data_IF_270797384235
#
_entry.id   IF_270797384235
#
_cell.length_a   1.000
_cell.length_b   1.000
_cell.length_c   1.000
_cell.angle_alpha   90.00
_cell.angle_beta   90.00
_cell.angle_gamma   90.00
#
_symmetry.space_group_name_H-M   'P 1'
#
loop_
_entity.id
_entity.type
_entity.pdbx_description
1 polymer ?
2 non-polymer ?
3 non-polymer ?
4 water ?
#
# COMPACT_ATOMS: atom_id res chain seq x y z
N UNK A 21 10.76 -23.10 -21.07
CA UNK A 21 9.76 -22.96 -20.02
C UNK A 21 10.23 -23.64 -18.74
N UNK A 22 10.52 -22.85 -17.72
CA UNK A 22 11.00 -23.38 -16.44
C UNK A 22 9.84 -23.92 -15.61
N UNK A 23 10.13 -24.86 -14.74
CA UNK A 23 9.11 -25.45 -13.87
C UNK A 23 8.61 -24.44 -12.84
N UNK A 24 7.30 -24.40 -12.67
CA UNK A 24 6.69 -23.63 -11.61
C UNK A 24 6.36 -24.58 -10.46
N UNK A 25 7.06 -24.47 -9.33
CA UNK A 25 6.85 -25.42 -8.24
C UNK A 25 5.83 -24.89 -7.24
N UNK A 26 4.59 -25.38 -7.36
CA UNK A 26 3.47 -24.86 -6.58
C UNK A 26 2.43 -25.94 -6.27
N UNK A 27 1.92 -25.93 -5.04
CA UNK A 27 0.83 -26.81 -4.60
C UNK A 27 0.99 -28.31 -4.89
N UNK A 28 -0.14 -28.95 -5.21
CA UNK A 28 -0.17 -30.37 -5.59
C UNK A 28 0.53 -31.35 -4.64
N UNK A 29 0.17 -31.34 -3.36
CA UNK A 29 0.81 -32.23 -2.39
C UNK A 29 -0.16 -33.03 -1.52
N UNK A 30 0.40 -33.75 -0.56
CA UNK A 30 -0.37 -34.60 0.35
C UNK A 30 -1.13 -33.78 1.39
N UNK A 31 -0.39 -33.12 2.28
CA UNK A 31 -1.00 -32.37 3.36
C UNK A 31 -1.86 -31.24 2.83
N UNK A 32 -3.12 -31.18 3.29
CA UNK A 32 -4.04 -30.13 2.88
C UNK A 32 -3.91 -28.94 3.82
N UNK A 33 -4.66 -27.88 3.55
CA UNK A 33 -4.66 -26.70 4.40
C UNK A 33 -5.53 -26.93 5.63
N UNK A 34 -6.67 -27.58 5.43
CA UNK A 34 -7.60 -27.86 6.51
C UNK A 34 -6.96 -28.75 7.57
N UNK A 35 -6.01 -29.58 7.15
CA UNK A 35 -5.37 -30.53 8.05
C UNK A 35 -4.54 -29.82 9.13
N UNK A 36 -3.84 -28.77 8.74
CA UNK A 36 -2.94 -28.08 9.65
C UNK A 36 -3.50 -26.81 10.26
N UNK A 37 -4.62 -26.33 9.73
CA UNK A 37 -5.22 -25.09 10.21
C UNK A 37 -6.73 -25.25 10.44
N UNK A 38 -7.31 -24.28 11.13
CA UNK A 38 -8.76 -24.21 11.32
C UNK A 38 -9.23 -22.79 11.03
N UNK A 39 -10.29 -22.67 10.24
CA UNK A 39 -10.73 -21.35 9.77
C UNK A 39 -11.69 -20.66 10.74
N UNK A 40 -11.24 -19.52 11.24
CA UNK A 40 -12.05 -18.61 12.05
C UNK A 40 -12.71 -17.58 11.15
N UNK A 41 -13.20 -16.48 11.73
CA UNK A 41 -14.05 -15.55 11.00
C UNK A 41 -13.28 -14.82 9.91
N UNK A 42 -14.01 -13.98 9.17
CA UNK A 42 -13.45 -13.24 8.05
C UNK A 42 -12.71 -11.99 8.50
N UNK A 43 -11.76 -11.54 7.69
CA UNK A 43 -10.99 -10.34 7.97
C UNK A 43 -10.65 -9.59 6.68
N UNK A 49 -11.09 -12.78 -3.98
CA UNK A 49 -10.46 -13.51 -2.88
C UNK A 49 -11.06 -13.07 -1.54
N UNK A 50 -11.00 -13.98 -0.57
CA UNK A 50 -11.57 -13.73 0.76
C UNK A 50 -10.52 -13.98 1.85
N UNK A 51 -10.48 -13.07 2.82
CA UNK A 51 -9.55 -13.20 3.94
C UNK A 51 -10.28 -13.70 5.17
N UNK A 52 -9.62 -14.59 5.92
CA UNK A 52 -10.18 -15.12 7.15
C UNK A 52 -9.08 -15.34 8.17
N UNK A 53 -9.42 -15.17 9.44
CA UNK A 53 -8.49 -15.49 10.50
C UNK A 53 -8.47 -16.99 10.69
N UNK A 54 -7.27 -17.58 10.69
CA UNK A 54 -7.13 -19.00 10.95
C UNK A 54 -6.25 -19.22 12.16
N UNK A 55 -6.09 -20.48 12.54
CA UNK A 55 -5.25 -20.84 13.66
C UNK A 55 -4.44 -22.06 13.28
N UNK A 56 -3.18 -22.10 13.71
CA UNK A 56 -2.35 -23.25 13.43
C UNK A 56 -2.57 -24.19 14.60
N UNK A 57 -3.27 -25.29 14.34
CA UNK A 57 -3.76 -26.14 15.41
C UNK A 57 -2.62 -26.88 16.10
N UNK A 58 -1.49 -26.94 15.42
CA UNK A 58 -0.30 -27.54 16.01
C UNK A 58 0.19 -26.70 17.17
N UNK A 59 0.47 -25.42 16.91
CA UNK A 59 0.99 -24.52 17.93
C UNK A 59 -0.06 -23.57 18.53
N UNK A 60 -1.30 -23.65 18.06
CA UNK A 60 -2.36 -22.76 18.52
C UNK A 60 -2.05 -21.28 18.26
N UNK A 61 -1.24 -21.00 17.24
CA UNK A 61 -0.93 -19.63 16.87
C UNK A 61 -1.86 -19.16 15.76
N UNK A 62 -2.31 -17.92 15.85
CA UNK A 62 -3.27 -17.39 14.89
C UNK A 62 -2.59 -16.67 13.74
N UNK A 63 -3.13 -16.84 12.54
CA UNK A 63 -2.61 -16.19 11.34
C UNK A 63 -3.76 -15.70 10.47
N UNK A 64 -3.42 -15.17 9.30
CA UNK A 64 -4.42 -14.76 8.33
C UNK A 64 -4.28 -15.60 7.06
N UNK A 65 -5.40 -16.03 6.50
CA UNK A 65 -5.38 -16.85 5.30
C UNK A 65 -6.21 -16.23 4.19
N UNK A 66 -5.55 -15.91 3.07
CA UNK A 66 -6.24 -15.37 1.91
C UNK A 66 -6.59 -16.51 0.95
N UNK A 67 -7.89 -16.76 0.80
CA UNK A 67 -8.36 -17.81 -0.09
C UNK A 67 -8.66 -17.25 -1.47
N UNK A 68 -7.93 -17.72 -2.47
CA UNK A 68 -8.08 -17.22 -3.83
C UNK A 68 -8.71 -18.27 -4.73
N UNK A 69 -9.54 -17.82 -5.66
CA UNK A 69 -10.21 -18.72 -6.59
C UNK A 69 -9.39 -18.84 -7.87
N UNK A 70 -8.84 -20.03 -8.11
CA UNK A 70 -7.98 -20.26 -9.26
C UNK A 70 -8.73 -20.14 -10.58
N UNK A 71 -10.06 -20.14 -10.49
CA UNK A 71 -10.89 -19.99 -11.68
C UNK A 71 -11.16 -18.52 -11.94
N UNK A 72 -10.53 -17.65 -11.16
CA UNK A 72 -10.69 -16.20 -11.30
C UNK A 72 -9.32 -15.52 -11.47
N UNK A 73 -8.49 -15.63 -10.44
CA UNK A 73 -7.26 -14.85 -10.32
C UNK A 73 -6.01 -15.54 -10.86
N UNK A 74 -5.67 -16.70 -10.32
CA UNK A 74 -4.36 -17.32 -10.53
C UNK A 74 -3.23 -16.45 -9.99
N UNK A 75 -3.07 -16.45 -8.65
CA UNK A 75 -2.12 -15.61 -7.92
C UNK A 75 -0.70 -16.17 -7.98
N UNK A 76 -0.21 -16.50 -9.16
CA UNK A 76 1.16 -16.98 -9.29
C UNK A 76 2.10 -15.79 -9.16
N UNK A 77 1.69 -14.67 -9.75
CA UNK A 77 2.47 -13.44 -9.70
C UNK A 77 2.55 -12.90 -8.28
N UNK A 78 1.44 -13.02 -7.55
CA UNK A 78 1.37 -12.52 -6.18
C UNK A 78 2.25 -13.34 -5.24
N UNK A 79 2.07 -14.65 -5.27
CA UNK A 79 2.80 -15.55 -4.38
C UNK A 79 4.31 -15.45 -4.61
N UNK A 80 4.72 -15.28 -5.86
CA UNK A 80 6.14 -15.12 -6.19
C UNK A 80 6.72 -13.92 -5.45
N UNK A 81 5.99 -12.81 -5.47
CA UNK A 81 6.44 -11.59 -4.81
C UNK A 81 6.57 -11.79 -3.31
N UNK A 82 5.56 -12.41 -2.71
CA UNK A 82 5.55 -12.63 -1.27
C UNK A 82 6.72 -13.52 -0.83
N UNK A 83 6.95 -14.60 -1.56
CA UNK A 83 8.06 -15.49 -1.27
C UNK A 83 9.38 -14.73 -1.32
N UNK A 84 9.56 -13.96 -2.39
CA UNK A 84 10.81 -13.28 -2.65
C UNK A 84 10.99 -12.06 -1.74
N UNK A 85 9.97 -11.21 -1.65
CA UNK A 85 10.07 -9.95 -0.92
C UNK A 85 9.45 -9.96 0.48
N UNK A 86 8.82 -11.06 0.88
CA UNK A 86 8.16 -11.12 2.17
C UNK A 86 9.12 -10.99 3.33
N UNK A 87 10.40 -11.17 3.05
CA UNK A 87 11.46 -11.08 4.05
C UNK A 87 11.56 -9.66 4.61
N UNK A 88 11.17 -8.68 3.80
CA UNK A 88 11.25 -7.28 4.19
C UNK A 88 10.48 -7.05 5.48
N UNK A 89 11.09 -6.33 6.44
CA UNK A 89 10.46 -6.09 7.75
C UNK A 89 9.07 -5.46 7.64
N UNK A 90 8.92 -4.49 6.76
CA UNK A 90 7.68 -3.72 6.64
C UNK A 90 6.71 -4.26 5.59
N UNK A 91 7.03 -5.41 5.00
CA UNK A 91 6.13 -6.05 4.05
C UNK A 91 5.48 -7.29 4.69
N UNK A 92 4.18 -7.45 4.49
CA UNK A 92 3.47 -8.57 5.09
C UNK A 92 4.21 -9.87 4.78
N UNK A 93 4.47 -10.67 5.81
CA UNK A 93 5.33 -11.83 5.68
C UNK A 93 4.52 -13.11 5.43
N UNK A 94 4.92 -13.88 4.41
CA UNK A 94 4.25 -15.11 4.06
C UNK A 94 4.70 -16.24 4.98
N UNK A 95 3.77 -16.79 5.77
CA UNK A 95 4.09 -17.86 6.70
C UNK A 95 3.82 -19.26 6.18
N UNK A 96 3.10 -19.37 5.06
CA UNK A 96 2.75 -20.68 4.51
C UNK A 96 1.84 -20.53 3.30
N UNK A 97 1.75 -21.58 2.49
CA UNK A 97 0.87 -21.57 1.33
C UNK A 97 0.38 -22.99 1.00
N UNK A 98 -0.87 -23.10 0.56
CA UNK A 98 -1.46 -24.39 0.24
C UNK A 98 -2.26 -24.37 -1.06
N UNK A 99 -2.34 -25.52 -1.71
CA UNK A 99 -3.12 -25.67 -2.93
C UNK A 99 -3.91 -26.98 -2.91
N UNK A 100 -5.24 -26.87 -2.93
CA UNK A 100 -6.09 -28.06 -2.93
C UNK A 100 -6.54 -28.46 -4.33
N UNK A 101 -6.07 -27.71 -5.33
CA UNK A 101 -6.40 -27.98 -6.72
C UNK A 101 -7.50 -27.10 -7.23
N UNK A 102 -8.31 -26.57 -6.32
CA UNK A 102 -9.41 -25.67 -6.65
C UNK A 102 -9.06 -24.26 -6.19
N UNK A 103 -8.84 -24.11 -4.88
CA UNK A 103 -8.50 -22.83 -4.28
C UNK A 103 -7.05 -22.77 -3.82
N UNK A 104 -6.49 -21.56 -3.80
CA UNK A 104 -5.14 -21.34 -3.28
C UNK A 104 -5.20 -20.63 -1.94
N UNK A 105 -4.52 -21.18 -0.94
CA UNK A 105 -4.53 -20.63 0.40
C UNK A 105 -3.20 -19.97 0.72
N UNK A 106 -3.23 -18.65 0.91
CA UNK A 106 -2.04 -17.91 1.28
C UNK A 106 -2.09 -17.53 2.75
N UNK A 107 -1.24 -18.16 3.56
CA UNK A 107 -1.20 -17.91 4.99
C UNK A 107 -0.13 -16.87 5.32
N UNK A 108 -0.54 -15.77 5.95
CA UNK A 108 0.38 -14.71 6.31
C UNK A 108 0.22 -14.34 7.79
N UNK A 109 1.05 -13.41 8.24
CA UNK A 109 0.95 -12.91 9.60
C UNK A 109 -0.31 -12.07 9.77
N UNK A 110 -0.95 -12.20 10.93
CA UNK A 110 -2.20 -11.50 11.20
C UNK A 110 -1.93 -10.13 11.79
N UNK A 111 -2.53 -9.10 11.19
CA UNK A 111 -2.33 -7.74 11.65
C UNK A 111 -3.25 -7.46 12.84
N UNK A 112 -2.65 -7.19 13.99
CA UNK A 112 -3.40 -6.92 15.21
C UNK A 112 -3.49 -5.44 15.56
N UNK A 113 -2.89 -4.57 14.73
CA UNK A 113 -2.82 -3.16 15.02
C UNK A 113 -3.85 -2.33 14.28
N UNK A 114 -4.67 -2.96 13.46
CA UNK A 114 -5.69 -2.26 12.69
C UNK A 114 -5.09 -1.51 11.52
N UNK A 115 -5.92 -0.76 10.81
CA UNK A 115 -5.46 0.05 9.70
C UNK A 115 -4.58 1.19 10.21
N UNK A 116 -3.47 1.44 9.53
CA UNK A 116 -2.52 2.45 9.96
C UNK A 116 -3.15 3.83 10.00
N UNK A 117 -3.68 4.26 8.86
CA UNK A 117 -4.30 5.59 8.76
C UNK A 117 -5.45 5.73 9.75
N UNK A 118 -6.27 4.69 9.84
CA UNK A 118 -7.43 4.68 10.72
C UNK A 118 -7.01 5.03 12.16
N UNK A 119 -6.02 4.30 12.66
CA UNK A 119 -5.55 4.50 14.02
C UNK A 119 -4.96 5.89 14.22
N UNK A 120 -4.17 6.34 13.25
CA UNK A 120 -3.51 7.64 13.33
C UNK A 120 -4.52 8.79 13.43
N UNK A 121 -5.51 8.78 12.55
CA UNK A 121 -6.52 9.85 12.54
C UNK A 121 -7.26 9.93 13.87
N UNK A 122 -7.25 8.83 14.62
CA UNK A 122 -7.95 8.78 15.90
C UNK A 122 -7.07 9.22 17.07
N UNK A 123 -5.85 9.69 16.76
CA UNK A 123 -4.96 10.19 17.78
C UNK A 123 -5.03 11.71 17.83
N UNK A 124 -5.60 12.22 18.91
CA UNK A 124 -5.71 13.67 19.11
C UNK A 124 -4.33 14.30 19.10
N UNK A 125 -3.35 13.61 19.66
CA UNK A 125 -1.98 14.09 19.65
C UNK A 125 -1.17 13.32 18.61
N UNK A 126 -0.90 14.00 17.51
CA UNK A 126 -0.07 13.46 16.44
C UNK A 126 0.55 14.68 15.75
N UNK A 127 1.82 14.59 15.39
CA UNK A 127 2.48 15.73 14.77
C UNK A 127 3.17 15.33 13.47
N UNK A 128 3.77 16.31 12.80
CA UNK A 128 4.45 16.08 11.53
C UNK A 128 5.66 15.18 11.74
N UNK A 129 6.39 15.42 12.82
CA UNK A 129 7.55 14.62 13.16
C UNK A 129 7.21 13.14 13.09
N UNK A 130 6.03 12.77 13.58
CA UNK A 130 5.57 11.38 13.54
C UNK A 130 5.06 11.03 12.15
N UNK A 131 4.47 12.00 11.46
CA UNK A 131 3.95 11.78 10.12
C UNK A 131 5.10 11.53 9.13
N UNK A 132 6.21 12.21 9.35
CA UNK A 132 7.38 12.07 8.48
C UNK A 132 8.07 10.73 8.72
N UNK A 133 8.05 10.26 9.96
CA UNK A 133 8.67 8.99 10.31
C UNK A 133 7.86 7.83 9.76
N UNK A 134 6.53 7.98 9.73
CA UNK A 134 5.66 6.94 9.21
C UNK A 134 5.78 6.85 7.69
N UNK A 135 5.75 7.99 7.02
CA UNK A 135 5.87 8.03 5.57
C UNK A 135 7.25 7.57 5.12
N UNK A 136 8.27 7.88 5.93
CA UNK A 136 9.63 7.46 5.62
C UNK A 136 9.73 5.95 5.59
N UNK A 137 9.19 5.29 6.62
CA UNK A 137 9.23 3.84 6.72
C UNK A 137 8.45 3.21 5.56
N UNK A 138 7.34 3.82 5.19
CA UNK A 138 6.49 3.29 4.13
C UNK A 138 7.08 3.55 2.76
N UNK A 139 7.70 4.71 2.58
CA UNK A 139 8.29 5.08 1.30
C UNK A 139 9.58 4.30 1.06
N UNK A 140 10.39 4.17 2.11
CA UNK A 140 11.62 3.41 2.02
C UNK A 140 11.32 1.99 1.56
N UNK A 141 10.16 1.48 1.95
CA UNK A 141 9.73 0.14 1.56
C UNK A 141 9.41 0.08 0.07
N UNK A 142 8.74 1.10 -0.44
CA UNK A 142 8.34 1.15 -1.84
C UNK A 142 9.54 1.38 -2.75
N UNK A 143 10.51 2.15 -2.27
CA UNK A 143 11.72 2.40 -3.04
C UNK A 143 12.42 1.08 -3.35
N UNK A 144 12.37 0.17 -2.39
CA UNK A 144 12.97 -1.16 -2.56
C UNK A 144 12.22 -1.97 -3.61
N UNK A 145 10.89 -1.95 -3.52
CA UNK A 145 10.06 -2.70 -4.46
C UNK A 145 10.22 -2.18 -5.88
N UNK A 146 10.34 -0.86 -6.02
CA UNK A 146 10.53 -0.25 -7.34
C UNK A 146 11.87 -0.64 -7.94
N UNK A 147 12.90 -0.71 -7.10
CA UNK A 147 14.25 -1.01 -7.57
C UNK A 147 14.36 -2.45 -8.08
N UNK A 148 13.47 -3.32 -7.60
CA UNK A 148 13.45 -4.70 -8.05
C UNK A 148 12.45 -4.92 -9.18
N UNK A 149 11.83 -3.85 -9.64
CA UNK A 149 10.91 -3.91 -10.76
C UNK A 149 9.53 -4.38 -10.34
N UNK A 150 9.16 -4.10 -9.11
CA UNK A 150 7.85 -4.48 -8.59
C UNK A 150 7.02 -3.25 -8.27
N UNK A 151 5.77 -3.25 -8.73
CA UNK A 151 4.83 -2.18 -8.43
C UNK A 151 3.59 -2.76 -7.76
N UNK A 152 3.14 -2.12 -6.68
CA UNK A 152 1.98 -2.61 -5.93
C UNK A 152 0.71 -2.39 -6.74
N UNK A 153 0.58 -1.20 -7.30
CA UNK A 153 -0.54 -0.84 -8.18
C UNK A 153 -1.86 -0.69 -7.42
N UNK A 154 -1.92 -1.18 -6.20
CA UNK A 154 -2.96 -0.78 -5.27
C UNK A 154 -2.31 -0.44 -3.94
N UNK A 155 -2.16 0.85 -3.65
CA UNK A 155 -1.56 1.28 -2.38
C UNK A 155 -2.53 1.84 -1.34
N UNK A 156 -3.82 1.80 -1.63
CA UNK A 156 -4.81 2.47 -0.78
C UNK A 156 -4.61 2.13 0.70
N UNK A 157 -4.87 3.12 1.58
CA UNK A 157 -4.58 3.06 3.02
C UNK A 157 -5.09 1.80 3.71
N UNK A 158 -6.16 1.21 3.18
CA UNK A 158 -6.72 0.01 3.79
C UNK A 158 -5.77 -1.18 3.69
N UNK A 159 -4.77 -1.07 2.83
CA UNK A 159 -3.78 -2.15 2.67
C UNK A 159 -2.50 -1.93 3.48
N UNK A 160 -2.40 -0.79 4.16
CA UNK A 160 -1.28 -0.52 5.05
C UNK A 160 -1.74 -0.63 6.48
N UNK A 161 -1.25 -1.66 7.19
CA UNK A 161 -1.77 -1.99 8.51
C UNK A 161 -0.66 -2.11 9.54
N UNK A 162 -1.05 -2.07 10.82
CA UNK A 162 -0.11 -2.30 11.91
C UNK A 162 -0.15 -3.77 12.33
N UNK A 163 1.01 -4.39 12.44
CA UNK A 163 1.09 -5.79 12.87
C UNK A 163 0.76 -5.87 14.36
N UNK A 164 1.17 -4.85 15.10
CA UNK A 164 0.88 -4.78 16.53
C UNK A 164 0.58 -3.34 16.94
N UNK A 165 0.32 -3.14 18.22
CA UNK A 165 -0.07 -1.84 18.74
C UNK A 165 1.09 -1.04 19.35
N UNK A 166 2.30 -1.56 19.22
CA UNK A 166 3.47 -0.90 19.82
C UNK A 166 3.54 0.57 19.41
N UNK A 167 3.00 0.89 18.24
CA UNK A 167 2.97 2.27 17.77
C UNK A 167 4.18 2.62 16.92
N UNK A 168 5.17 1.74 16.91
CA UNK A 168 6.40 1.99 16.15
C UNK A 168 6.24 1.67 14.67
N UNK A 169 6.81 2.51 13.80
CA UNK A 169 6.80 2.28 12.35
C UNK A 169 7.31 0.90 11.97
N UNK A 170 8.11 0.27 12.83
CA UNK A 170 8.60 -1.08 12.58
C UNK A 170 7.46 -2.09 12.57
N UNK A 171 6.33 -1.71 13.15
CA UNK A 171 5.16 -2.58 13.20
C UNK A 171 4.25 -2.37 11.98
N UNK A 172 4.67 -1.49 11.07
CA UNK A 172 3.91 -1.22 9.86
C UNK A 172 4.11 -2.34 8.84
N UNK A 173 3.05 -2.68 8.11
CA UNK A 173 3.11 -3.72 7.09
C UNK A 173 2.31 -3.33 5.85
N UNK A 174 2.93 -3.49 4.68
CA UNK A 174 2.21 -3.35 3.42
C UNK A 174 1.61 -4.70 3.05
N UNK A 175 0.34 -4.71 2.67
CA UNK A 175 -0.40 -5.95 2.48
C UNK A 175 -1.20 -6.00 1.18
N UNK A 176 -1.71 -7.18 0.85
CA UNK A 176 -2.56 -7.37 -0.32
C UNK A 176 -1.88 -6.97 -1.62
N UNK A 177 -0.93 -7.81 -2.05
CA UNK A 177 -0.19 -7.60 -3.29
C UNK A 177 -0.91 -8.21 -4.48
N UNK A 178 -2.15 -8.64 -4.28
CA UNK A 178 -2.91 -9.33 -5.30
C UNK A 178 -2.87 -8.66 -6.67
N UNK A 179 -2.74 -7.34 -6.68
CA UNK A 179 -2.62 -6.60 -7.94
C UNK A 179 -1.17 -6.26 -8.32
N UNK A 180 -0.23 -6.69 -7.49
CA UNK A 180 1.19 -6.38 -7.71
C UNK A 180 1.71 -7.06 -8.98
N UNK A 181 2.76 -6.49 -9.57
CA UNK A 181 3.31 -7.00 -10.83
C UNK A 181 4.84 -6.91 -10.87
N UNK A 182 5.48 -7.96 -11.38
CA UNK A 182 6.92 -7.99 -11.57
C UNK A 182 7.27 -7.54 -12.98
N UNK A 183 8.35 -6.78 -13.11
CA UNK A 183 8.83 -6.35 -14.42
C UNK A 183 9.48 -7.54 -15.13
N UNK A 184 9.04 -7.81 -16.35
CA UNK A 184 9.58 -8.93 -17.13
C UNK A 184 9.85 -8.54 -18.57
N UNK A 185 10.80 -9.23 -19.20
CA UNK A 185 11.12 -8.98 -20.60
C UNK A 185 10.24 -9.84 -21.49
N UNK A 186 10.40 -9.70 -22.79
CA UNK A 186 9.63 -10.50 -23.75
C UNK A 186 9.95 -11.97 -23.57
N UNK A 187 11.15 -12.25 -23.10
CA UNK A 187 11.59 -13.63 -22.86
C UNK A 187 10.87 -14.25 -21.68
N UNK A 188 10.25 -13.41 -20.85
CA UNK A 188 9.61 -13.86 -19.63
C UNK A 188 10.55 -13.74 -18.45
N UNK A 189 11.75 -13.26 -18.71
CA UNK A 189 12.77 -13.10 -17.68
C UNK A 189 12.37 -12.03 -16.67
N UNK A 190 12.95 -12.11 -15.48
CA UNK A 190 12.76 -11.09 -14.47
C UNK A 190 13.75 -9.95 -14.73
N UNK A 191 13.24 -8.72 -14.74
CA UNK A 191 14.06 -7.56 -15.06
C UNK A 191 14.03 -6.56 -13.92
N UNK A 192 15.12 -5.80 -13.79
CA UNK A 192 15.17 -4.68 -12.86
C UNK A 192 15.28 -3.39 -13.66
N UNK A 193 14.76 -2.29 -13.12
CA UNK A 193 14.71 -1.03 -13.86
C UNK A 193 16.07 -0.58 -14.34
N UNK A 194 17.13 -0.97 -13.64
CA UNK A 194 18.48 -0.53 -13.95
C UNK A 194 19.11 -1.32 -15.10
N UNK A 195 18.83 -2.61 -15.17
CA UNK A 195 19.41 -3.44 -16.22
C UNK A 195 18.43 -3.52 -17.39
N UNK A 196 18.77 -2.80 -18.46
CA UNK A 196 17.91 -2.69 -19.63
C UNK A 196 18.31 -3.55 -20.83
N UNK A 197 19.38 -4.33 -20.69
CA UNK A 197 20.03 -4.97 -21.85
C UNK A 197 19.20 -6.05 -22.55
N UNK A 198 18.06 -6.43 -21.97
CA UNK A 198 17.17 -7.40 -22.62
C UNK A 198 15.88 -6.72 -23.08
N UNK A 199 15.28 -7.24 -24.14
CA UNK A 199 14.13 -6.59 -24.76
C UNK A 199 12.90 -6.65 -23.88
N UNK A 200 12.35 -5.48 -23.59
CA UNK A 200 11.08 -5.35 -22.88
C UNK A 200 10.17 -4.47 -23.71
N UNK A 201 8.95 -4.93 -23.97
CA UNK A 201 8.01 -4.17 -24.77
C UNK A 201 7.88 -2.75 -24.22
N UNK A 202 7.97 -1.75 -25.10
CA UNK A 202 7.91 -0.34 -24.68
C UNK A 202 6.68 -0.02 -23.85
N UNK A 203 5.52 -0.51 -24.27
CA UNK A 203 4.28 -0.27 -23.55
C UNK A 203 4.29 -0.93 -22.17
N UNK A 204 5.12 -1.95 -22.01
CA UNK A 204 5.29 -2.61 -20.72
C UNK A 204 6.12 -1.72 -19.80
N UNK A 205 7.22 -1.19 -20.32
CA UNK A 205 8.03 -0.24 -19.60
C UNK A 205 7.21 1.04 -19.36
N UNK A 206 6.30 1.32 -20.30
CA UNK A 206 5.44 2.49 -20.20
C UNK A 206 4.47 2.35 -19.02
N UNK A 207 3.73 1.25 -18.99
CA UNK A 207 2.79 1.00 -17.91
C UNK A 207 3.54 0.90 -16.58
N UNK A 208 4.71 0.28 -16.63
CA UNK A 208 5.55 0.16 -15.44
C UNK A 208 5.82 1.54 -14.87
N UNK A 209 5.98 2.53 -15.76
CA UNK A 209 6.17 3.90 -15.34
C UNK A 209 4.95 4.45 -14.62
N UNK A 210 3.79 4.31 -15.23
CA UNK A 210 2.54 4.77 -14.63
C UNK A 210 2.31 4.10 -13.29
N UNK A 211 2.35 2.77 -13.28
CA UNK A 211 2.07 2.00 -12.08
C UNK A 211 2.97 2.41 -10.91
N UNK A 212 4.21 2.76 -11.22
CA UNK A 212 5.14 3.22 -10.20
C UNK A 212 4.76 4.62 -9.72
N UNK A 213 4.28 5.43 -10.65
CA UNK A 213 3.86 6.80 -10.34
C UNK A 213 2.56 6.80 -9.54
N UNK A 214 1.69 5.83 -9.82
CA UNK A 214 0.42 5.72 -9.13
C UNK A 214 0.63 5.30 -7.68
N UNK A 215 1.65 4.50 -7.43
CA UNK A 215 1.99 4.10 -6.07
C UNK A 215 2.35 5.32 -5.24
N UNK A 216 3.15 6.21 -5.81
CA UNK A 216 3.56 7.43 -5.13
C UNK A 216 2.36 8.36 -4.95
N UNK A 217 1.44 8.33 -5.92
CA UNK A 217 0.23 9.13 -5.84
C UNK A 217 -0.62 8.69 -4.65
N UNK A 218 -0.77 7.38 -4.50
CA UNK A 218 -1.54 6.83 -3.39
C UNK A 218 -0.93 7.22 -2.05
N UNK A 219 0.40 7.27 -2.00
CA UNK A 219 1.10 7.69 -0.80
C UNK A 219 0.91 9.19 -0.58
N UNK A 220 0.70 9.93 -1.66
CA UNK A 220 0.41 11.34 -1.58
C UNK A 220 -0.95 11.59 -0.97
N UNK A 221 -1.88 10.69 -1.25
CA UNK A 221 -3.23 10.77 -0.68
C UNK A 221 -3.19 10.40 0.80
N UNK A 222 -2.27 9.53 1.16
CA UNK A 222 -2.10 9.11 2.54
C UNK A 222 -1.62 10.28 3.39
N UNK A 223 -0.58 10.96 2.90
CA UNK A 223 0.01 12.08 3.62
C UNK A 223 -0.99 13.22 3.77
N UNK A 224 -1.72 13.52 2.70
CA UNK A 224 -2.69 14.60 2.70
C UNK A 224 -3.74 14.38 3.78
N UNK A 225 -4.21 13.15 3.90
CA UNK A 225 -5.25 12.81 4.87
C UNK A 225 -4.70 12.81 6.29
N UNK A 226 -3.47 12.32 6.44
CA UNK A 226 -2.83 12.27 7.76
C UNK A 226 -2.69 13.68 8.34
N UNK A 227 -2.28 14.62 7.49
CA UNK A 227 -2.01 15.98 7.94
C UNK A 227 -3.30 16.73 8.30
N UNK A 228 -4.24 16.77 7.37
CA UNK A 228 -5.48 17.52 7.57
C UNK A 228 -6.56 16.76 8.33
N UNK A 229 -6.69 15.47 8.05
CA UNK A 229 -7.74 14.66 8.66
C UNK A 229 -8.87 14.34 7.69
N UNK A 230 -8.73 14.78 6.44
CA UNK A 230 -9.70 14.46 5.40
C UNK A 230 -9.01 14.19 4.07
N UNK A 231 -9.72 13.52 3.16
CA UNK A 231 -9.15 13.15 1.87
C UNK A 231 -9.20 14.32 0.87
N UNK A 232 -8.20 14.41 -0.01
CA UNK A 232 -8.09 15.53 -0.95
C UNK A 232 -9.18 15.59 -2.01
N UNK A 233 -9.52 14.44 -2.60
CA UNK A 233 -10.46 14.41 -3.71
C UNK A 233 -11.88 13.97 -3.34
N UNK A 234 -12.12 13.65 -2.08
CA UNK A 234 -13.44 13.21 -1.65
C UNK A 234 -13.79 13.70 -0.25
N UNK A 235 -15.06 14.08 -0.09
CA UNK A 235 -15.60 14.49 1.20
C UNK A 235 -16.07 13.28 1.99
N UNK A 236 -17.02 12.56 1.43
CA UNK A 236 -17.56 11.36 2.05
C UNK A 236 -17.96 10.34 1.01
N UNK A 237 -18.51 9.20 1.44
CA UNK A 237 -18.81 8.07 0.57
C UNK A 237 -19.86 8.37 -0.51
N UNK A 238 -20.60 9.47 -0.34
CA UNK A 238 -21.69 9.78 -1.27
C UNK A 238 -21.23 10.57 -2.50
N UNK A 239 -20.02 11.10 -2.47
CA UNK A 239 -19.51 11.89 -3.60
C UNK A 239 -19.56 11.06 -4.88
N UNK A 240 -20.16 11.65 -5.93
CA UNK A 240 -20.26 10.98 -7.22
C UNK A 240 -18.87 10.77 -7.80
N UNK A 241 -18.65 9.64 -8.47
CA UNK A 241 -17.36 9.39 -9.14
C UNK A 241 -17.00 10.51 -10.11
N UNK A 242 -18.00 11.07 -10.77
CA UNK A 242 -17.78 12.12 -11.77
C UNK A 242 -17.04 13.31 -11.16
N UNK A 243 -17.52 13.82 -10.03
CA UNK A 243 -16.92 14.97 -9.40
C UNK A 243 -15.57 14.59 -8.76
N UNK A 244 -15.53 13.40 -8.16
CA UNK A 244 -14.29 12.90 -7.58
C UNK A 244 -13.21 12.82 -8.65
N UNK A 245 -13.59 12.34 -9.83
CA UNK A 245 -12.65 12.24 -10.95
C UNK A 245 -12.39 13.62 -11.54
N UNK A 246 -13.37 14.50 -11.43
CA UNK A 246 -13.22 15.88 -11.88
C UNK A 246 -12.15 16.56 -11.04
N UNK A 247 -12.14 16.27 -9.74
CA UNK A 247 -11.11 16.79 -8.85
C UNK A 247 -9.76 16.17 -9.20
N UNK A 248 -9.72 14.85 -9.25
CA UNK A 248 -8.49 14.11 -9.55
C UNK A 248 -7.90 14.54 -10.89
N UNK A 249 -8.75 15.07 -11.76
CA UNK A 249 -8.31 15.51 -13.07
C UNK A 249 -7.52 16.78 -12.94
N UNK A 250 -7.43 17.56 -14.01
CA UNK A 250 -6.63 18.77 -14.01
C UNK A 250 -6.93 19.61 -12.78
N UNK A 251 -8.13 19.45 -12.24
CA UNK A 251 -8.53 20.18 -11.04
C UNK A 251 -7.49 20.08 -9.93
N UNK A 252 -7.20 21.22 -9.31
CA UNK A 252 -6.17 21.30 -8.28
C UNK A 252 -6.74 21.22 -6.87
N UNK A 253 -5.99 20.59 -5.97
CA UNK A 253 -6.40 20.45 -4.57
C UNK A 253 -6.07 21.70 -3.78
N UNK A 254 -6.43 21.71 -2.48
CA UNK A 254 -6.25 22.90 -1.64
C UNK A 254 -5.28 22.66 -0.49
N UNK A 255 -4.14 23.34 -0.56
CA UNK A 255 -3.10 23.22 0.46
C UNK A 255 -3.05 24.36 1.50
N UNK A 256 -4.01 25.30 1.43
CA UNK A 256 -3.97 26.44 2.33
C UNK A 256 -5.31 26.69 3.06
N UNK A 257 -5.23 27.44 4.15
CA UNK A 257 -6.40 27.82 4.92
C UNK A 257 -6.88 26.70 5.80
N UNK A 258 -7.63 27.04 6.85
CA UNK A 258 -8.19 26.04 7.73
C UNK A 258 -7.11 25.17 8.35
N UNK A 259 -7.22 23.87 8.10
CA UNK A 259 -6.31 22.89 8.69
C UNK A 259 -4.87 23.01 8.17
N UNK A 260 -4.66 23.83 7.14
CA UNK A 260 -3.33 24.00 6.57
C UNK A 260 -2.55 25.18 7.14
N UNK A 261 -3.21 25.97 7.98
CA UNK A 261 -2.58 27.18 8.52
C UNK A 261 -1.40 26.88 9.43
N UNK A 262 -1.52 25.83 10.23
CA UNK A 262 -0.47 25.47 11.18
C UNK A 262 0.51 24.47 10.59
N UNK A 263 0.25 24.02 9.36
CA UNK A 263 1.11 23.04 8.71
C UNK A 263 2.34 23.69 8.11
N UNK A 264 3.49 23.03 8.26
CA UNK A 264 4.76 23.58 7.79
C UNK A 264 4.75 23.79 6.28
N UNK A 265 5.41 24.86 5.84
CA UNK A 265 5.45 25.20 4.42
C UNK A 265 6.14 24.12 3.61
N UNK A 266 7.16 23.51 4.20
CA UNK A 266 7.92 22.46 3.53
C UNK A 266 7.05 21.23 3.28
N UNK A 267 6.20 20.90 4.26
CA UNK A 267 5.33 19.73 4.15
C UNK A 267 4.35 19.89 3.00
N UNK A 268 3.87 21.11 2.81
CA UNK A 268 2.92 21.40 1.74
C UNK A 268 3.57 21.19 0.38
N UNK A 269 4.88 21.41 0.31
CA UNK A 269 5.63 21.25 -0.92
C UNK A 269 5.71 19.78 -1.34
N UNK A 270 5.98 18.92 -0.37
CA UNK A 270 6.08 17.48 -0.63
C UNK A 270 4.76 16.93 -1.15
N UNK A 271 3.66 17.38 -0.56
CA UNK A 271 2.34 16.89 -0.91
C UNK A 271 1.98 17.21 -2.36
N UNK A 272 2.25 18.45 -2.77
CA UNK A 272 1.89 18.90 -4.11
C UNK A 272 2.67 18.13 -5.18
N UNK A 273 3.91 17.77 -4.88
CA UNK A 273 4.76 17.09 -5.85
C UNK A 273 4.49 15.59 -5.91
N UNK A 274 3.91 15.04 -4.85
CA UNK A 274 3.55 13.63 -4.81
C UNK A 274 2.23 13.39 -5.54
N UNK A 275 1.34 14.37 -5.47
CA UNK A 275 0.03 14.28 -6.10
C UNK A 275 -0.02 14.94 -7.47
N UNK A 276 1.13 15.37 -7.98
CA UNK A 276 1.19 16.11 -9.23
C UNK A 276 0.42 15.37 -10.31
N UNK A 277 -0.42 16.11 -11.03
CA UNK A 277 -1.33 15.52 -12.02
C UNK A 277 -0.57 14.79 -13.13
N UNK A 278 0.50 15.41 -13.62
CA UNK A 278 1.34 14.80 -14.63
C UNK A 278 2.26 13.77 -14.00
N UNK A 279 2.08 12.47 -14.36
CA UNK A 279 2.88 11.39 -13.79
C UNK A 279 4.38 11.59 -14.00
N UNK A 280 4.77 12.06 -15.18
CA UNK A 280 6.17 12.24 -15.52
C UNK A 280 6.81 13.34 -14.67
N UNK A 281 6.02 14.29 -14.21
CA UNK A 281 6.51 15.34 -13.33
C UNK A 281 6.37 14.95 -11.86
N UNK A 282 5.68 13.84 -11.61
CA UNK A 282 5.44 13.38 -10.25
C UNK A 282 6.73 12.86 -9.64
N UNK A 283 6.80 12.90 -8.31
CA UNK A 283 8.02 12.53 -7.60
C UNK A 283 8.17 11.01 -7.50
N UNK A 284 9.42 10.56 -7.41
CA UNK A 284 9.72 9.14 -7.32
C UNK A 284 10.12 8.78 -5.90
N UNK A 285 9.83 7.54 -5.50
CA UNK A 285 10.12 7.09 -4.15
C UNK A 285 11.52 7.50 -3.72
N UNK A 286 12.48 7.38 -4.64
CA UNK A 286 13.86 7.76 -4.36
C UNK A 286 13.94 9.23 -3.97
N UNK A 287 13.35 10.08 -4.80
CA UNK A 287 13.39 11.53 -4.58
C UNK A 287 12.60 11.92 -3.34
N UNK A 288 11.47 11.28 -3.12
CA UNK A 288 10.64 11.55 -1.95
C UNK A 288 11.46 11.42 -0.68
N UNK A 289 12.32 10.41 -0.64
CA UNK A 289 13.14 10.14 0.54
C UNK A 289 14.24 11.19 0.70
N UNK A 290 14.52 11.93 -0.38
CA UNK A 290 15.53 12.99 -0.34
C UNK A 290 14.91 14.36 -0.07
N UNK A 291 13.59 14.38 0.15
CA UNK A 291 12.91 15.64 0.40
C UNK A 291 13.20 16.12 1.82
N UNK A 292 13.45 17.43 1.98
CA UNK A 292 13.80 18.02 3.28
C UNK A 292 12.84 17.61 4.39
N UNK A 293 11.56 17.43 4.05
CA UNK A 293 10.57 17.03 5.03
C UNK A 293 10.92 15.65 5.59
N UNK A 294 11.36 14.75 4.70
CA UNK A 294 11.79 13.42 5.12
C UNK A 294 13.22 13.45 5.67
N UNK A 295 14.11 14.17 4.99
CA UNK A 295 15.52 14.19 5.36
C UNK A 295 15.73 14.92 6.69
N UNK A 296 15.25 16.15 6.80
CA UNK A 296 15.29 16.82 8.08
C UNK A 296 13.90 16.71 8.68
N UNK A 297 13.74 15.74 9.56
CA UNK A 297 12.53 15.57 10.34
C UNK A 297 12.62 16.41 11.60
N UNK A 298 13.83 16.51 12.14
CA UNK A 298 14.08 17.22 13.39
C UNK A 298 13.70 18.69 13.28
N UNK A 299 13.59 19.20 12.05
CA UNK A 299 13.17 20.57 11.83
C UNK A 299 11.65 20.69 11.96
N UNK A 300 10.95 19.59 11.75
CA UNK A 300 9.49 19.59 11.74
C UNK A 300 8.89 19.83 13.12
N UNK A 301 7.70 20.45 13.17
CA UNK A 301 6.95 20.72 14.40
C UNK A 301 6.54 19.45 15.14
N UNK A 302 6.70 19.45 16.46
CA UNK A 302 6.36 18.29 17.29
C UNK A 302 4.98 18.41 17.97
N UNK A 303 4.27 19.51 17.70
CA UNK A 303 3.00 19.77 18.36
C UNK A 303 1.80 19.27 17.55
N UNK A 304 0.75 18.86 18.26
CA UNK A 304 -0.43 18.27 17.65
C UNK A 304 -0.96 19.11 16.50
N UNK A 305 -1.36 18.42 15.43
CA UNK A 305 -1.90 19.09 14.25
C UNK A 305 -3.39 19.35 14.41
N UNK A 306 -3.85 20.49 13.91
CA UNK A 306 -5.28 20.76 13.86
C UNK A 306 -5.88 20.01 12.69
N UNK A 307 -6.81 19.11 13.00
CA UNK A 307 -7.39 18.23 11.98
C UNK A 307 -8.87 18.03 12.22
N UNK A 308 -9.59 17.68 11.15
CA UNK A 308 -10.96 17.24 11.29
C UNK A 308 -10.92 15.85 11.89
N UNK A 309 -11.84 15.55 12.79
CA UNK A 309 -11.97 14.17 13.24
C UNK A 309 -13.28 13.61 12.73
N UNK A 310 -13.17 12.83 11.65
CA UNK A 310 -14.26 11.99 11.18
C UNK A 310 -13.64 10.77 10.52
N UNK A 311 -12.92 9.94 11.31
CA UNK A 311 -12.22 8.79 10.73
C UNK A 311 -13.14 7.91 9.88
N UNK A 312 -14.35 7.68 10.37
CA UNK A 312 -15.31 6.85 9.65
C UNK A 312 -15.73 7.51 8.34
N UNK A 313 -15.83 8.84 8.33
CA UNK A 313 -16.20 9.56 7.13
C UNK A 313 -15.07 9.49 6.11
N UNK A 314 -13.83 9.60 6.59
CA UNK A 314 -12.66 9.48 5.74
C UNK A 314 -12.65 8.11 5.07
N UNK A 315 -12.96 7.09 5.85
CA UNK A 315 -13.05 5.73 5.35
C UNK A 315 -13.96 5.67 4.12
N UNK A 316 -15.13 6.27 4.24
CA UNK A 316 -16.09 6.30 3.14
C UNK A 316 -15.55 7.07 1.96
N UNK A 317 -14.82 8.15 2.24
CA UNK A 317 -14.25 8.98 1.19
C UNK A 317 -13.18 8.22 0.42
N UNK A 318 -12.34 7.48 1.14
CA UNK A 318 -11.28 6.69 0.53
C UNK A 318 -11.86 5.64 -0.42
N UNK A 319 -12.78 4.84 0.09
CA UNK A 319 -13.41 3.79 -0.70
C UNK A 319 -14.06 4.37 -1.95
N UNK A 320 -14.71 5.52 -1.79
CA UNK A 320 -15.40 6.19 -2.88
C UNK A 320 -14.39 6.69 -3.92
N UNK A 321 -13.25 7.17 -3.45
CA UNK A 321 -12.22 7.71 -4.32
C UNK A 321 -11.63 6.61 -5.21
N UNK A 322 -11.31 5.47 -4.60
CA UNK A 322 -10.71 4.36 -5.34
C UNK A 322 -11.74 3.56 -6.12
N UNK A 323 -13.01 3.76 -5.81
CA UNK A 323 -14.08 3.11 -6.55
C UNK A 323 -14.24 3.78 -7.91
N UNK A 324 -14.08 5.10 -7.93
CA UNK A 324 -14.17 5.87 -9.17
C UNK A 324 -12.98 5.55 -10.08
N UNK A 325 -11.83 5.29 -9.46
CA UNK A 325 -10.61 4.99 -10.20
C UNK A 325 -10.68 3.64 -10.91
N UNK A 326 -11.21 2.64 -10.20
CA UNK A 326 -11.20 1.27 -10.69
C UNK A 326 -12.42 0.94 -11.54
N UNK A 327 -13.25 1.95 -11.78
CA UNK A 327 -14.43 1.78 -12.63
C UNK A 327 -14.28 2.60 -13.91
X LIG B 1 -7.01 -8.63 2.47
X LIG B 1 -7.30 -7.25 2.93
X LIG B 1 -7.53 -6.19 3.29
X LIG B 1 -5.57 -8.73 2.09
X LIG B 1 -5.17 -9.62 1.04
X LIG B 1 -4.73 -8.06 2.67
X LIG B 1 -7.29 -9.61 3.57
X LIG B 1 -6.25 -9.89 4.59
X LIG B 1 -5.29 -10.88 4.37
X LIG B 1 -4.32 -11.15 5.33
X LIG B 1 -4.31 -10.40 6.50
X LIG B 1 -3.48 -10.44 7.61
X LIG B 1 -3.86 -9.54 8.49
X LIG B 1 -4.94 -8.87 8.02
X LIG B 1 -5.27 -9.41 6.72
X LIG B 1 -6.23 -9.16 5.77
X LIG B 1 -7.56 -8.84 1.70
X LIG B 1 -4.29 -9.69 0.81
X LIG B 1 -5.79 -10.12 0.61
X LIG B 1 -8.14 -9.40 3.99
X LIG B 1 -5.31 -11.39 3.54
X LIG B 1 -3.65 -11.84 5.18
X LIG B 1 -2.78 -11.00 7.72
X LIG B 1 -5.42 -8.16 8.47
X LIG B 1 -6.89 -8.46 5.93
X LIG C 1 7.89 -8.86 5.97
#
# INVERSE_FOLDING_TARGET
AHHHHHHVDDDDKMQTVGVHSIVQQLHRNSIQFTDGYEVKEDIGVGSYSVCKRCIHKATNMEFAVKIIDKSKRDPTEEIEILLRYGQHPNIITLKDVYDDGKYVYVVTELMKGGELLDKILRQKFFSEREASAVLFTITKTVEYLHAQGVVHRDLKPSNILYVDESGNPESIRICDFGFAKQLRAENGLLMTPCYTANFVAPEVLERQGYDAACDIWSLGVLLYTMLTGYTPFANGPDDTPEEILARIGSGKFSLSGGYWNSVSDTAKDLVSKMLHVDPHQRLTAALVLRHPWIVHWDQLPQYQLNRQDAPHLVKGAMAATYSALNRNQSPVLEPVGRSTLAQRRGIKKITSTAL
1LB C01 C02 N03 C04 N05 O06 C07 C08 C09 C10 C11 N12 N13 C14 C15 C16 H011 H051 H052 H072 H091 H101 H121 H141 H161
NA NA
#
